data_IF_438508556138
#
_entry.id   IF_438508556138
#
_cell.length_a   1.000
_cell.length_b   1.000
_cell.length_c   1.000
_cell.angle_alpha   90.00
_cell.angle_beta   90.00
_cell.angle_gamma   90.00
#
_symmetry.space_group_name_H-M   'P 1'
#
loop_
_entity.id
_entity.type
_entity.pdbx_description
1 polymer ?
#
# COMPACT_ATOMS: atom_id res chain seq x y z
N UNK A 1 5.06 -4.54 -1.95
CA UNK A 1 3.52 -4.72 -1.81
C UNK A 1 2.54 -3.39 -1.39
N UNK A 2 1.91 -2.68 -1.99
CA UNK A 2 1.33 -1.32 -1.28
C UNK A 2 -0.17 -1.57 -0.88
N UNK A 3 -0.97 -1.04 -0.47
CA UNK A 3 -1.98 -1.44 0.14
C UNK A 3 -3.40 -0.36 -0.83
N UNK A 4 -4.15 -0.18 -1.59
CA UNK A 4 -5.05 0.41 -1.77
C UNK A 4 -6.25 0.15 -1.03
N UNK A 5 -7.13 0.98 -0.83
CA UNK A 5 -8.68 1.02 -0.50
C UNK A 5 -9.43 1.32 -1.95
N UNK A 6 -10.23 0.42 -2.07
CA UNK A 6 -11.66 0.75 -2.99
C UNK A 6 -12.22 1.70 -2.54
N UNK A 7 -12.52 2.68 -2.84
CA UNK A 7 -13.61 3.71 -2.65
C UNK A 7 -14.76 4.04 -3.47
N UNK A 8 -15.07 3.01 -4.65
CA UNK A 8 -16.13 3.38 -5.77
C UNK A 8 -17.41 2.88 -5.57
N UNK A 9 -18.21 3.52 -5.90
CA UNK A 9 -19.79 3.43 -5.31
C UNK A 9 -20.19 1.69 -5.99
N UNK A 10 -19.67 1.06 -6.78
CA UNK A 10 -20.02 -0.44 -6.91
C UNK A 10 -18.64 -1.04 -7.40
N UNK A 11 -18.84 -2.33 -7.05
CA UNK A 11 -17.74 -3.78 -6.68
C UNK A 11 -17.25 -3.90 -8.33
N UNK A 12 -15.98 -3.81 -8.18
CA UNK A 12 -14.81 -3.92 -9.22
C UNK A 12 -14.15 -5.09 -9.24
N UNK A 13 -13.60 -5.64 -10.12
CA UNK A 13 -12.69 -6.76 -10.36
C UNK A 13 -11.00 -6.63 -10.26
N UNK A 14 -10.46 -7.36 -9.51
CA UNK A 14 -9.08 -6.88 -9.66
C UNK A 14 -8.23 -8.19 -10.47
N UNK A 15 -7.61 -7.54 -11.79
CA UNK A 15 -6.78 -8.68 -12.63
C UNK A 15 -5.44 -9.17 -11.33
N UNK A 16 -4.85 -8.40 -10.63
CA UNK A 16 -4.31 -8.46 -9.67
C UNK A 16 -4.39 -9.91 -8.71
N UNK A 17 -5.55 -9.99 -8.55
CA UNK A 17 -5.79 -10.94 -7.50
C UNK A 17 -6.55 -12.07 -8.30
N UNK A 18 -6.30 -12.22 -9.78
CA UNK A 18 -7.33 -13.20 -10.02
C UNK A 18 -8.63 -12.86 -10.36
N UNK A 19 -8.98 -11.66 -10.94
CA UNK A 19 -10.02 -11.17 -11.01
C UNK A 19 -11.24 -10.92 -9.71
N UNK A 20 -10.54 -10.71 -9.11
CA UNK A 20 -11.74 -11.05 -7.52
C UNK A 20 -12.34 -9.84 -7.59
N UNK A 21 -13.43 -9.88 -7.26
CA UNK A 21 -14.24 -8.82 -7.25
C UNK A 21 -14.16 -7.96 -5.64
N UNK A 22 -13.70 -6.77 -5.69
CA UNK A 22 -13.39 -6.06 -4.46
C UNK A 22 -14.79 -5.29 -4.32
N UNK A 23 -15.19 -5.29 -2.91
CA UNK A 23 -16.56 -4.24 -2.74
C UNK A 23 -15.83 -2.85 -2.18
N UNK A 24 -16.81 -1.76 -2.35
CA UNK A 24 -16.58 -0.87 -1.62
C UNK A 24 -15.93 -0.81 -0.34
N UNK A 25 -15.32 0.21 -0.22
CA UNK A 25 -14.04 0.34 1.13
C UNK A 25 -13.45 -0.78 1.26
N UNK A 26 -13.49 -1.58 0.83
CA UNK A 26 -12.41 -2.95 0.61
C UNK A 26 -11.10 -2.39 0.51
N UNK A 27 -9.90 -2.71 1.54
CA UNK A 27 -8.78 -2.79 1.28
C UNK A 27 -7.74 -3.86 1.01
N UNK A 28 -7.07 -4.01 -0.65
CA UNK A 28 -6.57 -4.69 -1.25
C UNK A 28 -5.01 -4.51 -0.86
N UNK A 29 -4.08 -5.41 -1.35
CA UNK A 29 -2.81 -5.60 -1.48
C UNK A 29 -2.51 -5.73 -2.84
N UNK A 30 -1.70 -4.93 -3.50
CA UNK A 30 -1.29 -4.30 -4.93
C UNK A 30 0.02 -4.14 -5.24
N UNK A 31 0.69 -4.66 -6.35
CA UNK A 31 2.26 -4.98 -6.53
C UNK A 31 2.86 -3.04 -6.35
N UNK A 32 3.55 -2.62 -6.05
CA UNK A 32 3.74 -1.31 -5.80
C UNK A 32 3.61 -0.04 -7.20
N UNK A 33 4.89 -1.11 -8.33
CA UNK A 33 4.18 -1.02 -9.67
C UNK A 33 3.18 -0.73 -10.30
N UNK A 34 1.51 -1.17 -9.74
CA UNK A 34 0.40 -1.08 -10.07
C UNK A 34 -0.21 -0.06 -8.88
N UNK A 35 0.33 -0.05 -7.92
CA UNK A 35 -0.21 1.42 -6.81
C UNK A 35 -0.45 2.49 -7.64
N UNK A 36 0.42 3.08 -8.42
CA UNK A 36 0.73 4.60 -9.28
C UNK A 36 -0.78 4.26 -9.89
N UNK A 37 -1.29 3.24 -10.98
CA UNK A 37 -2.38 3.00 -11.82
C UNK A 37 -3.53 3.21 -11.12
N UNK A 38 -3.83 2.81 -9.86
CA UNK A 38 -4.98 2.55 -9.33
C UNK A 38 -4.85 4.07 -8.07
N UNK A 39 -4.30 4.37 -7.82
CA UNK A 39 -4.11 6.36 -7.01
C UNK A 39 -4.47 7.36 -7.90
N UNK A 40 -3.87 7.48 -9.08
CA UNK A 40 -4.26 8.15 -9.96
C UNK A 40 -5.77 8.37 -10.72
N UNK A 41 -6.74 7.34 -9.90
CA UNK A 41 -8.02 7.23 -10.13
C UNK A 41 -8.74 7.63 -8.81
N UNK A 42 -8.25 9.01 -7.85
CA UNK A 42 -9.05 9.16 -6.72
C UNK A 42 -9.92 9.04 -6.41
N UNK A 43 -11.35 8.72 -7.23
CA UNK A 43 -12.20 8.64 -7.03
C UNK A 43 -12.98 7.30 -7.14
N UNK A 44 -12.09 6.66 -7.64
CA UNK A 44 -12.37 5.12 -7.17
C UNK A 44 -11.55 4.54 -6.24
N UNK A 45 -10.10 5.05 -6.52
CA UNK A 45 -9.12 4.48 -4.90
C UNK A 45 -8.35 5.14 -3.97
N UNK A 46 -7.80 4.89 -2.99
CA UNK A 46 -7.08 6.10 -1.80
C UNK A 46 -6.08 5.13 -1.72
N UNK A 47 -5.02 5.63 -1.57
CA UNK A 47 -3.88 4.96 -1.39
C UNK A 47 -3.74 4.79 0.72
N UNK A 48 -3.98 3.71 1.03
CA UNK A 48 -3.77 3.33 2.37
C UNK A 48 -2.37 3.22 3.21
N UNK A 49 -1.53 2.48 1.88
CA UNK A 49 0.00 2.11 2.14
C UNK A 49 0.64 2.52 1.11
N UNK A 50 1.91 3.68 1.50
CA UNK A 50 2.32 4.42 0.49
C UNK A 50 3.26 3.27 0.31
N UNK A 51 3.75 2.61 -1.16
CA UNK A 51 4.42 1.76 -1.70
C UNK A 51 5.97 2.41 -1.06
N UNK A 52 6.51 1.70 0.00
CA UNK A 52 7.65 1.57 0.70
C UNK A 52 7.88 2.46 2.13
N UNK A 53 6.62 2.45 2.37
CA UNK A 53 6.78 2.94 4.25
C UNK A 53 7.29 1.93 4.81
N UNK A 54 6.86 0.72 5.00
CA UNK A 54 7.90 0.07 5.37
C UNK A 54 9.49 -0.55 5.10
N UNK A 55 9.53 -0.34 4.15
CA UNK A 55 11.17 0.07 3.53
C UNK A 55 11.56 1.04 4.42
N UNK A 56 11.04 2.58 4.56
CA UNK A 56 11.54 3.49 5.35
C UNK A 56 11.37 3.47 6.91
N UNK A 57 10.41 2.58 7.57
CA UNK A 57 10.33 2.28 8.89
C UNK A 57 11.71 0.98 8.91
N UNK A 58 11.72 0.03 8.24
CA UNK A 58 12.60 -1.05 8.59
C UNK A 58 14.25 -0.18 8.64
N UNK A 59 14.42 0.82 7.99
CA UNK A 59 15.55 1.37 8.31
C UNK A 59 16.06 2.47 9.39
N UNK A 60 15.48 2.27 10.37
CA UNK A 60 15.10 3.40 11.23
C UNK A 60 15.82 2.97 12.73
N UNK A 61 16.24 1.73 12.80
CA UNK A 61 16.20 0.16 13.62
C UNK A 61 17.14 0.06 14.03
N UNK A 62 18.50 0.59 13.31
CA UNK A 62 19.59 0.28 13.02
C UNK A 62 21.04 1.24 13.21
N UNK A 63 20.81 2.05 14.33
CA UNK A 63 21.59 3.11 14.83
C UNK A 63 21.85 2.98 16.34
N UNK A 64 22.59 1.85 17.22
CA UNK A 64 22.66 2.00 18.40
C UNK A 64 24.66 1.68 18.43
N UNK A 65 25.22 2.89 18.56
CA UNK A 65 26.74 2.71 19.09
C UNK A 65 26.56 2.80 20.37
N UNK A 66 27.51 1.48 20.67
CA UNK A 66 27.14 1.24 21.96
C UNK A 66 28.23 2.80 22.55
N UNK A 67 27.56 2.98 24.13
CA UNK A 67 28.19 3.87 25.05
C UNK A 67 29.67 3.18 25.25
N UNK A 68 30.70 4.06 25.01
CA UNK A 68 31.74 3.52 25.86
C UNK A 68 32.05 4.97 26.59
N UNK A 69 31.90 5.15 28.32
CA UNK A 69 32.71 5.94 29.23
C UNK A 69 34.52 6.17 29.05
N UNK A 70 34.33 7.42 28.96
CA UNK A 70 35.59 7.55 29.42
C UNK A 70 35.48 9.06 30.46
#
# INVERSE_FOLDING_TARGET
>A
MSRVRFIGPEPVTVPELGDRLVQPDEVIEVPDARHEGYVCQPTNWESVEEPGAKAAAAKKTAAKPPQKED
#
